data_IF_806937439850
#
_entry.id   IF_806937439850
#
_cell.length_a   1.000
_cell.length_b   1.000
_cell.length_c   1.000
_cell.angle_alpha   90.00
_cell.angle_beta   90.00
_cell.angle_gamma   90.00
#
_symmetry.space_group_name_H-M   'P 1'
#
loop_
_entity.id
_entity.type
_entity.pdbx_description
1 polymer ?
#
# COMPACT_ATOMS: atom_id res chain seq x y z
N UNK A 1 -11.30 -3.65 25.52
CA UNK A 1 -10.36 -4.34 25.53
C UNK A 1 -8.98 -4.01 26.19
N UNK A 2 -8.90 -5.31 27.61
CA UNK A 2 -7.69 -5.32 28.05
C UNK A 2 -6.52 -6.03 26.91
N UNK A 3 -5.22 -5.45 27.78
CA UNK A 3 -3.93 -6.11 26.74
C UNK A 3 -3.97 -7.46 26.78
N UNK A 4 -4.47 -8.51 27.52
CA UNK A 4 -4.58 -9.94 27.39
C UNK A 4 -5.65 -9.88 26.25
N UNK A 5 -6.79 -9.80 26.60
CA UNK A 5 -7.78 -9.43 25.11
C UNK A 5 -7.15 -8.93 23.97
N UNK A 6 -6.20 -8.21 24.10
CA UNK A 6 -5.60 -7.50 22.61
C UNK A 6 -4.57 -8.68 22.23
N UNK A 7 -3.94 -9.22 23.05
CA UNK A 7 -3.01 -9.94 22.66
C UNK A 7 -3.49 -11.32 21.77
N UNK A 8 -4.64 -11.87 22.62
CA UNK A 8 -5.42 -13.24 22.18
C UNK A 8 -5.65 -12.64 20.38
N UNK A 9 -6.47 -11.60 20.34
CA UNK A 9 -6.67 -10.88 18.78
C UNK A 9 -5.93 -10.49 18.25
N UNK A 10 -4.74 -10.06 18.74
CA UNK A 10 -3.15 -9.88 17.98
C UNK A 10 -2.72 -11.35 17.70
N UNK A 11 -2.91 -12.48 18.08
CA UNK A 11 -2.73 -13.77 17.68
C UNK A 11 -3.25 -13.85 16.64
N UNK A 12 -4.59 -14.05 16.76
CA UNK A 12 -5.29 -14.82 15.91
C UNK A 12 -4.79 -13.91 14.30
N UNK A 13 -5.31 -12.49 14.69
CA UNK A 13 -4.59 -11.64 13.08
C UNK A 13 -3.44 -12.40 12.54
N UNK A 14 -2.26 -12.35 13.18
CA UNK A 14 -1.33 -12.40 13.20
C UNK A 14 -1.68 -14.28 12.23
N UNK A 15 -2.19 -15.14 12.50
CA UNK A 15 -2.27 -16.22 12.04
C UNK A 15 -2.92 -16.37 10.47
N UNK A 16 -4.67 -15.24 11.35
CA UNK A 16 -4.96 -15.10 9.79
C UNK A 16 -4.28 -14.71 8.37
N UNK A 17 -3.43 -13.50 8.82
CA UNK A 17 -2.68 -12.80 7.61
C UNK A 17 -1.35 -13.95 7.35
N UNK A 18 -0.83 -14.66 8.05
CA UNK A 18 -0.08 -15.93 7.73
C UNK A 18 -0.65 -16.98 6.40
N UNK A 19 -2.23 -17.01 7.08
CA UNK A 19 -3.16 -18.56 6.06
C UNK A 19 -2.87 -17.92 4.63
N UNK A 20 -3.13 -16.38 4.41
CA UNK A 20 -3.61 -15.98 3.33
C UNK A 20 -2.81 -15.83 2.52
N UNK A 21 -1.02 -15.42 2.96
CA UNK A 21 0.31 -15.69 2.37
C UNK A 21 0.33 -16.68 1.71
N UNK A 22 0.33 -18.10 2.62
CA UNK A 22 0.06 -19.45 1.79
C UNK A 22 -0.68 -19.40 0.82
N UNK A 23 -1.95 -18.86 1.08
CA UNK A 23 -2.93 -18.88 -0.10
C UNK A 23 -2.53 -18.36 -1.41
N UNK A 24 -2.04 -17.38 -1.11
CA UNK A 24 -1.32 -16.32 -2.09
C UNK A 24 -0.29 -17.11 -3.07
N UNK A 25 0.62 -17.94 -1.96
CA UNK A 25 1.56 -18.50 -2.93
C UNK A 25 0.92 -19.75 -3.25
N UNK A 26 0.26 -20.57 -2.91
CA UNK A 26 -0.38 -21.24 -3.80
C UNK A 26 -1.16 -21.28 -5.03
N UNK A 27 -1.60 -19.76 -5.14
CA UNK A 27 -2.49 -19.45 -6.45
C UNK A 27 -1.24 -19.19 -6.96
N UNK A 28 0.19 -18.46 -7.07
CA UNK A 28 0.87 -18.44 -7.81
C UNK A 28 1.90 -20.10 -8.32
N UNK A 29 1.57 -20.49 -7.37
CA UNK A 29 2.09 -21.87 -7.88
C UNK A 29 1.21 -22.52 -9.27
N UNK A 30 0.36 -21.98 -9.16
CA UNK A 30 -0.65 -22.89 -10.28
C UNK A 30 -0.81 -22.31 -11.64
N UNK A 31 0.04 -20.99 -12.00
CA UNK A 31 0.36 -20.63 -13.20
C UNK A 31 -0.48 -20.14 -14.07
N UNK A 32 -2.05 -20.30 -13.72
CA UNK A 32 -2.84 -19.30 -15.23
C UNK A 32 -3.30 -18.05 -14.42
N UNK A 33 -4.57 -18.02 -15.20
CA UNK A 33 -5.21 -16.29 -15.53
C UNK A 33 -5.93 -16.04 -13.91
N UNK A 34 -5.49 -17.60 -13.32
CA UNK A 34 -6.25 -17.43 -11.60
C UNK A 34 -6.12 -16.56 -10.54
N UNK A 35 -3.93 -15.83 -11.05
CA UNK A 35 -3.45 -15.41 -10.26
C UNK A 35 -4.23 -14.29 -10.08
N UNK A 36 -4.55 -13.54 -11.60
CA UNK A 36 -5.26 -12.16 -11.19
C UNK A 36 -6.38 -12.26 -10.51
N UNK A 37 -7.54 -13.02 -10.86
CA UNK A 37 -8.66 -13.17 -10.16
C UNK A 37 -8.87 -13.70 -8.92
N UNK A 38 -8.00 -14.25 -8.02
CA UNK A 38 -7.65 -14.89 -6.53
C UNK A 38 -6.85 -14.54 -5.69
N UNK A 39 -5.56 -13.81 -6.15
CA UNK A 39 -4.89 -12.88 -6.05
C UNK A 39 -5.48 -11.61 -5.08
N UNK A 40 -6.07 -10.89 -6.02
CA UNK A 40 -6.63 -9.30 -5.67
C UNK A 40 -7.00 -9.34 -4.15
N UNK A 41 -8.43 -10.24 -4.25
CA UNK A 41 -9.18 -10.99 -2.86
C UNK A 41 -8.43 -11.06 -1.87
N UNK A 42 -6.88 -11.72 -1.60
CA UNK A 42 -6.53 -12.22 -0.74
C UNK A 42 -5.56 -10.76 -0.22
N UNK A 43 -5.13 -10.18 -1.38
CA UNK A 43 -3.85 -9.22 -1.03
C UNK A 43 -4.81 -7.96 -0.21
N UNK A 44 -6.27 -7.91 -0.53
CA UNK A 44 -7.42 -6.66 0.13
C UNK A 44 -7.25 -6.98 1.33
N UNK A 45 -7.57 -8.56 1.93
CA UNK A 45 -7.74 -9.54 3.06
C UNK A 45 -6.70 -9.01 3.93
N UNK A 46 -5.25 -9.21 3.45
CA UNK A 46 -4.03 -8.60 4.12
C UNK A 46 -3.91 -7.47 3.98
N UNK A 47 -4.26 -6.52 3.23
CA UNK A 47 -3.73 -5.21 3.72
C UNK A 47 -4.90 -4.62 4.85
N UNK A 48 -6.42 -5.04 4.85
CA UNK A 48 -7.49 -4.90 6.11
C UNK A 48 -6.62 -5.42 7.61
N UNK A 49 -6.24 -6.71 7.48
CA UNK A 49 -5.43 -7.55 8.60
C UNK A 49 -4.56 -6.26 8.73
N UNK A 50 -3.16 -6.03 8.03
CA UNK A 50 -2.01 -5.51 8.97
C UNK A 50 -2.42 -3.65 8.46
N UNK A 51 -3.08 -3.34 7.99
CA UNK A 51 -2.96 -1.43 7.99
C UNK A 51 -4.15 -1.36 8.47
N UNK A 52 -4.84 -1.58 8.84
CA UNK A 52 -6.36 -1.24 9.78
C UNK A 52 -6.50 -2.03 11.07
N UNK A 53 -6.81 -3.31 10.87
CA UNK A 53 -6.94 -3.88 12.38
C UNK A 53 -5.90 -4.13 13.19
N UNK A 54 -4.73 -4.41 12.85
CA UNK A 54 -3.21 -4.54 13.48
C UNK A 54 -3.30 -3.24 14.42
N UNK A 55 -3.24 -1.84 13.18
CA UNK A 55 -2.73 -0.75 13.44
C UNK A 55 -3.75 -0.34 14.41
N UNK A 56 -4.95 -0.43 14.89
CA UNK A 56 -5.44 -0.21 15.93
C UNK A 56 -5.26 -1.09 16.98
N UNK A 57 -5.01 -2.17 16.99
CA UNK A 57 -3.88 -2.69 18.12
C UNK A 57 -2.71 -2.40 18.98
N UNK A 58 -2.06 -1.79 17.45
CA UNK A 58 -0.68 -0.79 17.78
C UNK A 58 -0.73 0.29 18.77
N UNK A 59 -1.85 1.45 17.79
CA UNK A 59 -1.80 2.33 18.44
C UNK A 59 -2.12 2.36 19.99
N UNK A 60 -3.02 1.40 20.69
CA UNK A 60 -3.36 1.38 21.98
C UNK A 60 -2.33 0.57 22.55
N UNK A 61 -1.50 -0.62 22.41
CA UNK A 61 -0.84 -1.45 22.92
C UNK A 61 0.78 -1.23 21.82
N UNK A 62 1.29 -0.53 22.12
CA UNK A 62 2.39 -0.32 21.33
C UNK A 62 3.37 -1.38 21.76
N UNK A 63 3.69 -1.90 23.03
CA UNK A 63 4.83 -3.17 23.06
C UNK A 63 4.34 -4.52 22.45
N UNK A 64 3.39 -4.67 21.47
CA UNK A 64 2.62 -6.06 20.68
C UNK A 64 3.36 -5.25 19.33
N UNK A 65 3.47 -4.77 18.79
CA UNK A 65 4.01 -4.81 17.48
C UNK A 65 4.74 -5.11 17.42
N UNK A 66 5.39 -6.72 16.59
CA UNK A 66 6.56 -7.03 16.17
C UNK A 66 7.51 -6.31 15.46
N UNK A 67 8.61 -6.48 15.81
CA UNK A 67 9.82 -5.88 15.43
C UNK A 67 9.83 -6.19 13.79
N UNK A 68 9.77 -4.95 13.02
CA UNK A 68 9.33 -4.75 11.70
C UNK A 68 10.03 -6.23 10.91
N UNK A 69 9.53 -6.70 10.12
CA UNK A 69 10.59 -7.34 8.93
C UNK A 69 11.72 -6.76 8.33
N UNK A 70 12.70 -7.26 8.06
CA UNK A 70 13.97 -6.68 7.66
C UNK A 70 13.22 -5.59 6.42
N UNK A 71 13.95 -4.72 6.42
CA UNK A 71 13.66 -3.54 5.44
C UNK A 71 13.65 -4.09 3.94
N UNK A 72 13.01 -4.10 3.37
CA UNK A 72 13.39 -5.01 1.75
C UNK A 72 13.00 -3.81 0.56
N UNK A 73 13.85 -3.58 -0.31
CA UNK A 73 13.57 -2.59 -1.37
C UNK A 73 12.77 -3.54 -2.37
N UNK A 74 11.60 -2.45 -2.47
CA UNK A 74 10.42 -2.93 -3.29
C UNK A 74 10.22 -2.43 -4.54
N UNK A 75 10.39 -0.62 -4.57
CA UNK A 75 10.19 -0.27 -6.15
C UNK A 75 11.94 0.54 -6.51
N UNK A 76 12.59 -0.36 -7.67
CA UNK A 76 13.24 0.49 -7.88
C UNK A 76 13.44 1.13 -9.43
N UNK A 77 11.95 1.36 -9.66
CA UNK A 77 11.48 2.05 -10.86
C UNK A 77 11.33 3.40 -10.92
N UNK A 78 12.31 4.34 -11.67
CA UNK A 78 12.34 5.76 -11.16
C UNK A 78 11.27 6.39 -12.70
N UNK A 79 10.52 7.55 -12.34
CA UNK A 79 9.12 7.98 -12.85
C UNK A 79 9.89 8.08 -14.15
N UNK A 80 10.91 8.77 -14.81
CA UNK A 80 11.56 9.09 -16.09
C UNK A 80 11.65 7.67 -17.05
N UNK A 81 11.76 6.11 -15.90
CA UNK A 81 11.65 5.38 -17.09
C UNK A 81 10.41 4.54 -16.28
N UNK A 82 9.32 4.87 -16.25
CA UNK A 82 7.90 4.48 -16.24
C UNK A 82 7.30 4.57 -18.11
N UNK A 83 7.06 3.75 -17.90
CA UNK A 83 5.92 3.47 -19.40
C UNK A 83 4.69 3.64 -19.01
N UNK A 84 3.65 4.69 -19.28
CA UNK A 84 2.36 4.60 -19.29
C UNK A 84 1.45 4.20 -20.40
N UNK A 85 0.51 3.31 -19.93
CA UNK A 85 -0.50 2.91 -20.82
C UNK A 85 -1.03 4.19 -21.80
N UNK A 86 -0.98 4.02 -23.57
CA UNK A 86 -1.13 5.34 -24.09
C UNK A 86 -2.53 6.18 -23.65
N UNK A 87 -3.67 5.22 -22.96
CA UNK A 87 -4.67 5.94 -22.21
C UNK A 87 -4.85 6.73 -21.21
N UNK A 88 -3.22 6.24 -20.40
CA UNK A 88 -3.29 7.06 -19.17
C UNK A 88 -2.40 8.13 -19.24
N UNK A 89 -2.65 9.06 -18.85
CA UNK A 89 -1.81 10.53 -18.58
C UNK A 89 -1.60 10.38 -16.92
N UNK A 90 -0.35 11.46 -16.82
CA UNK A 90 0.80 11.63 -15.74
C UNK A 90 -0.58 12.22 -14.98
N UNK A 91 -1.55 12.93 -15.02
CA UNK A 91 -2.59 14.04 -14.54
C UNK A 91 -3.23 12.90 -14.09
N UNK A 92 -3.70 11.92 -14.46
CA UNK A 92 -4.90 10.75 -14.31
C UNK A 92 -4.26 10.12 -12.84
N UNK A 93 -2.49 9.78 -12.79
CA UNK A 93 -2.18 9.25 -11.40
C UNK A 93 -2.17 10.25 -10.44
N UNK A 94 -1.85 11.59 -10.68
CA UNK A 94 -2.07 12.61 -9.16
C UNK A 94 -2.89 12.82 -9.00
N UNK A 95 -4.42 12.52 -9.84
CA UNK A 95 -6.02 13.32 -9.38
C UNK A 95 -6.36 11.47 -8.25
N UNK A 96 -5.70 10.17 -9.12
CA UNK A 96 -5.93 9.01 -8.17
C UNK A 96 -4.90 9.17 -6.92
N UNK A 97 -3.55 9.46 -6.93
CA UNK A 97 -2.92 9.37 -5.69
C UNK A 97 -3.66 10.28 -4.60
N UNK A 98 -3.51 11.93 -4.90
CA UNK A 98 -4.26 12.54 -4.09
C UNK A 98 -5.44 12.72 -3.56
N UNK A 99 -6.20 11.61 -4.14
CA UNK A 99 -7.87 11.35 -3.95
C UNK A 99 -7.76 10.38 -2.38
N UNK A 100 -6.60 9.23 -2.58
CA UNK A 100 -6.15 8.22 -1.44
C UNK A 100 -6.04 8.95 -0.36
N UNK A 101 -5.01 10.30 -0.39
CA UNK A 101 -4.26 10.05 0.40
C UNK A 101 -5.02 11.51 1.69
N UNK A 102 -4.27 11.46 2.59
CA UNK A 102 -4.98 12.07 4.32
C UNK A 102 -3.58 13.05 4.49
N UNK A 103 -3.99 13.78 5.08
CA UNK A 103 -2.46 15.04 5.62
C UNK A 103 -2.06 14.32 6.88
N UNK A 104 -2.21 13.60 7.45
CA UNK A 104 -1.82 12.47 8.33
C UNK A 104 -0.55 10.94 7.52
N UNK A 105 0.35 10.98 8.17
CA UNK A 105 1.10 9.82 7.73
C UNK A 105 0.50 8.74 7.30
N UNK A 106 0.70 7.73 6.41
CA UNK A 106 0.22 7.36 5.98
C UNK A 106 1.25 5.86 5.21
N UNK A 107 1.52 4.67 5.33
CA UNK A 107 2.24 3.77 4.78
C UNK A 107 2.33 3.89 3.48
N UNK A 108 3.27 4.10 2.63
CA UNK A 108 3.64 3.90 1.09
C UNK A 108 2.65 2.67 0.91
N UNK A 109 2.79 1.44 1.19
CA UNK A 109 2.02 0.15 0.57
C UNK A 109 0.67 0.18 0.68
N UNK A 110 -0.38 1.07 1.55
CA UNK A 110 -1.35 1.75 1.92
C UNK A 110 -1.49 2.16 0.76
N UNK A 111 -1.30 3.69 0.53
CA UNK A 111 -1.25 4.39 -0.30
C UNK A 111 -1.51 3.66 -1.95
N UNK A 112 -0.13 3.04 -2.22
CA UNK A 112 -0.29 2.25 -3.41
C UNK A 112 -1.27 1.67 -3.82
N UNK A 113 -1.80 0.86 -3.18
CA UNK A 113 -2.92 -0.31 -2.40
C UNK A 113 -3.93 0.54 -3.25
N UNK A 114 -4.25 1.76 -2.40
CA UNK A 114 -5.85 2.29 -2.49
C UNK A 114 -5.82 2.87 -3.69
N UNK A 115 -5.12 3.16 -4.13
CA UNK A 115 -4.25 3.93 -5.81
C UNK A 115 -4.79 2.89 -6.99
N UNK A 116 -3.91 1.65 -6.77
CA UNK A 116 -4.63 0.41 -7.45
C UNK A 116 -6.18 -0.08 -7.64
N UNK A 117 -6.53 0.06 -6.64
CA UNK A 117 -7.58 -0.40 -6.25
C UNK A 117 -8.69 0.18 -6.64
N UNK A 118 -8.52 1.65 -6.54
CA UNK A 118 -9.60 2.53 -7.19
C UNK A 118 -8.84 2.85 -9.31
N UNK A 119 -8.09 2.73 -9.40
CA UNK A 119 -8.11 2.31 -11.07
C UNK A 119 -9.04 1.09 -11.13
N UNK A 120 -8.89 0.07 -10.92
CA UNK A 120 -9.52 -1.07 -11.08
C UNK A 120 -11.01 -0.74 -10.98
N UNK A 121 -11.72 -0.05 -9.99
CA UNK A 121 -12.84 0.37 -10.06
C UNK A 121 -13.29 1.19 -10.85
N UNK A 122 -12.22 2.29 -11.28
CA UNK A 122 -13.02 3.25 -12.11
C UNK A 122 -12.47 3.11 -13.94
N UNK A 123 -13.64 2.69 -14.46
CA UNK A 123 -14.16 1.79 -15.85
C UNK A 123 -13.20 3.10 -16.83
N UNK A 124 -13.13 4.59 -16.44
CA UNK A 124 -12.34 5.14 -16.96
C UNK A 124 -10.90 5.25 -17.14
N UNK A 125 -10.17 3.96 -16.40
CA UNK A 125 -8.73 4.06 -16.77
C UNK A 125 -8.98 2.42 -17.62
N UNK A 126 -9.23 2.46 -18.89
CA UNK A 126 -8.92 1.31 -19.84
C UNK A 126 -7.60 0.02 -19.41
N UNK A 127 -6.58 0.30 -18.48
CA UNK A 127 -5.11 -0.35 -18.69
C UNK A 127 -5.20 -0.41 -17.00
N UNK A 128 -4.19 -1.50 -16.79
CA UNK A 128 -3.98 -1.81 -15.87
C UNK A 128 -3.01 -1.21 -15.26
N UNK A 129 -2.49 -0.41 -13.83
CA UNK A 129 -1.52 0.39 -13.73
C UNK A 129 -0.81 -0.18 -12.46
N UNK A 130 0.15 -0.80 -12.85
CA UNK A 130 1.18 -1.11 -11.45
C UNK A 130 1.59 -0.38 -9.81
N UNK A 131 1.75 -0.94 -9.25
CA UNK A 131 2.37 -0.73 -7.38
C UNK A 131 3.73 -0.05 -7.92
N UNK A 132 4.61 -0.37 -8.99
CA UNK A 132 5.85 0.29 -9.23
C UNK A 132 5.47 1.60 -9.99
N UNK A 133 4.61 1.35 -10.90
CA UNK A 133 4.36 2.74 -11.69
C UNK A 133 3.59 4.04 -10.26
N UNK A 134 2.58 3.97 -9.70
CA UNK A 134 2.29 4.21 -8.86
C UNK A 134 3.45 4.49 -7.63
N UNK A 135 4.43 4.01 -7.45
CA UNK A 135 5.57 4.07 -6.28
C UNK A 135 6.76 5.07 -7.06
N UNK A 136 6.92 4.80 -8.10
CA UNK A 136 7.70 5.84 -8.95
C UNK A 136 7.03 7.13 -9.29
N UNK A 137 5.60 7.69 -9.34
CA UNK A 137 5.18 8.80 -9.26
C UNK A 137 5.22 9.51 -7.83
N UNK A 138 4.52 8.61 -7.16
CA UNK A 138 4.77 9.39 -5.23
C UNK A 138 5.82 10.06 -4.75
N UNK A 139 7.04 9.05 -5.87
CA UNK A 139 8.15 9.22 -5.59
C UNK A 139 8.47 10.91 -6.09
N UNK A 140 8.24 10.80 -7.67
CA UNK A 140 8.04 12.19 -8.24
C UNK A 140 7.69 13.49 -7.08
N UNK A 141 6.15 13.08 -6.96
CA UNK A 141 5.39 14.04 -6.30
C UNK A 141 5.68 14.56 -4.96
N UNK A 142 7.12 13.71 -4.52
CA UNK A 142 7.90 14.05 -2.94
C UNK A 142 8.99 14.77 -3.88
N UNK A 143 9.79 14.82 -4.86
CA UNK A 143 11.31 15.20 -4.84
C UNK A 143 10.05 16.75 -6.08
N UNK A 144 8.94 16.80 -6.50
CA UNK A 144 8.19 18.04 -6.52
C UNK A 144 7.66 19.04 -5.15
N UNK A 145 7.90 18.62 -3.64
CA UNK A 145 7.84 18.79 -2.71
C UNK A 145 6.01 19.22 -2.61
N UNK A 146 5.37 18.53 -3.35
CA UNK A 146 4.23 18.41 -3.46
C UNK A 146 2.90 17.77 -2.13
N UNK A 147 4.33 16.40 -1.43
CA UNK A 147 3.98 15.38 -0.70
C UNK A 147 5.34 14.81 0.07
N UNK A 148 5.16 15.09 1.53
CA UNK A 148 6.16 14.65 2.26
C UNK A 148 5.95 13.43 2.80
N UNK A 149 7.31 13.20 2.75
CA UNK A 149 7.69 11.65 2.98
C UNK A 149 8.71 11.23 4.38
N UNK A 150 8.64 10.08 4.75
CA UNK A 150 9.53 10.02 6.07
C UNK A 150 10.19 7.95 5.65
N UNK A 151 11.47 7.94 5.78
CA UNK A 151 11.78 7.13 5.53
C UNK A 151 12.01 6.47 4.11
N UNK A 152 12.98 5.48 3.46
CA UNK A 152 13.14 5.14 2.47
C UNK A 152 11.71 4.77 1.55
N UNK A 153 11.63 5.71 0.13
CA UNK A 153 10.09 4.92 -0.42
C UNK A 153 10.36 4.08 -1.16
N UNK A 154 11.53 3.74 -1.59
CA UNK A 154 11.82 2.17 -2.33
C UNK A 154 11.32 1.28 -1.22
N UNK A 155 11.38 1.20 0.28
CA UNK A 155 10.83 0.12 1.36
C UNK A 155 9.26 0.43 1.13
N UNK A 156 8.60 0.24 0.81
CA UNK A 156 6.85 0.61 0.68
C UNK A 156 6.26 0.14 2.62
N UNK A 157 6.88 -0.83 2.75
CA UNK A 157 6.24 -1.08 4.16
C UNK A 157 6.58 -0.20 5.35
N UNK A 158 8.08 0.37 5.09
CA UNK A 158 8.77 1.11 6.27
C UNK A 158 9.08 2.36 6.26
N UNK A 159 8.56 3.25 4.81
CA UNK A 159 8.03 4.61 4.15
C UNK A 159 6.66 4.84 5.06
N UNK A 160 6.30 6.00 5.23
CA UNK A 160 5.22 6.91 4.92
C UNK A 160 5.26 8.23 4.56
N UNK A 161 3.89 8.18 3.98
CA UNK A 161 3.76 9.92 2.98
C UNK A 161 2.66 10.13 3.61
N UNK A 162 2.38 11.81 3.23
CA UNK A 162 1.26 12.59 4.13
C UNK A 162 1.36 13.71 3.06
N UNK A 163 -0.25 14.29 2.78
CA UNK A 163 -0.33 15.76 2.15
C UNK A 163 0.14 16.45 2.53
N UNK A 164 1.17 17.41 1.63
CA UNK A 164 2.00 18.42 2.69
C UNK A 164 0.92 19.28 2.47
N UNK A 165 0.55 20.61 3.96
CA UNK A 165 0.03 20.88 4.43
C UNK A 165 0.15 22.27 3.09
N UNK A 166 -0.98 22.81 2.47
CA UNK A 166 -1.24 23.47 2.00
C UNK A 166 -0.57 24.85 2.33
N UNK A 167 0.24 25.78 2.57
CA UNK A 167 0.50 26.88 3.71
C UNK A 167 -0.48 28.11 3.11
N UNK A 168 -1.83 27.78 3.88
CA UNK A 168 -3.00 29.25 3.77
C UNK A 168 -1.50 30.81 4.09
N UNK A 169 -0.98 30.93 2.89
CA UNK A 169 -0.57 32.35 3.01
C UNK A 169 -2.18 33.67 3.36
#
# INVERSE_FOLDING_TARGET
MNREQAKKVHKHLLDAAAAFRRAEAAIVEVGDDGTRLFAEPLVTAVFHLQFELLRLIYKRFPDLEPPGPPATIHGTLRWEDASLPSSVLETDLDRVIFSVMEPRWQKVAMILYRAVERVEKEEALAAPVDFEVFAARIQALVDADLLEAQGNLQMWGHSEVRLKDRAVN
#
